data_IF_097673860352
#
_entry.id   IF_097673860352
#
_cell.length_a   1.000
_cell.length_b   1.000
_cell.length_c   1.000
_cell.angle_alpha   90.00
_cell.angle_beta   90.00
_cell.angle_gamma   90.00
#
_symmetry.space_group_name_H-M   'P 1'
#
loop_
_entity.id
_entity.type
_entity.pdbx_description
1 polymer ?
#
# COMPACT_ATOMS: atom_id res chain seq x y z
N UNK A 1 -18.12 -5.61 6.40
CA UNK A 1 -17.98 -3.91 7.38
C UNK A 1 -17.91 -2.90 6.39
N UNK A 2 -16.70 -3.50 5.19
CA UNK A 2 -16.57 -2.86 4.30
C UNK A 2 -16.92 -3.31 2.95
N UNK A 3 -17.51 -2.30 2.09
CA UNK A 3 -17.89 -2.77 0.65
C UNK A 3 -17.61 -1.86 -0.56
N UNK A 4 -16.82 -2.33 -1.15
CA UNK A 4 -16.20 -1.24 -2.67
C UNK A 4 -17.10 -2.05 -3.77
N UNK A 5 -17.56 -1.28 -4.56
CA UNK A 5 -17.93 -1.74 -5.99
C UNK A 5 -17.08 -0.51 -6.90
N UNK A 6 -16.79 -1.35 -7.78
CA UNK A 6 -16.17 -0.53 -9.15
C UNK A 6 -15.55 0.91 -8.81
N UNK A 7 -14.95 0.92 -7.59
CA UNK A 7 -14.78 2.46 -6.96
C UNK A 7 -13.80 3.29 -8.29
N UNK A 8 -14.07 3.68 -8.66
CA UNK A 8 -12.86 4.92 -9.75
C UNK A 8 -12.70 6.60 -8.99
N UNK A 9 -11.41 6.67 -9.35
CA UNK A 9 -10.86 7.79 -8.17
C UNK A 9 -9.93 8.91 -9.81
N UNK A 10 -10.72 10.06 -10.00
CA UNK A 10 -9.83 10.86 -11.13
C UNK A 10 -9.10 12.14 -10.23
N UNK A 11 -8.33 12.44 -10.79
CA UNK A 11 -7.66 14.08 -10.51
C UNK A 11 -6.94 14.36 -11.91
N UNK A 12 -7.83 15.36 -12.28
CA UNK A 12 -7.95 15.55 -14.20
C UNK A 12 -7.89 14.51 -14.79
N UNK A 13 -6.91 14.05 -15.33
CA UNK A 13 -6.18 13.57 -16.11
C UNK A 13 -5.84 11.82 -15.65
N UNK A 14 -5.23 12.19 -14.50
CA UNK A 14 -4.92 11.28 -13.71
C UNK A 14 -5.76 10.02 -13.23
N UNK A 15 -5.80 9.00 -13.69
CA UNK A 15 -6.97 7.36 -12.70
C UNK A 15 -5.73 7.58 -10.99
N UNK A 16 -5.93 8.17 -10.17
CA UNK A 16 -5.12 7.20 -8.91
C UNK A 16 -6.31 5.89 -8.37
N UNK A 17 -7.74 5.87 -8.95
CA UNK A 17 -7.87 4.41 -8.61
C UNK A 17 -8.87 4.36 -9.67
N UNK A 18 -8.80 3.01 -10.27
CA UNK A 18 -9.28 2.68 -11.61
C UNK A 18 -10.47 1.00 -11.59
N UNK A 19 -11.45 1.62 -11.35
CA UNK A 19 -12.38 -0.02 -11.17
C UNK A 19 -12.00 -0.79 -10.03
N UNK A 20 -12.11 -0.33 -8.79
CA UNK A 20 -11.53 -1.25 -7.48
C UNK A 20 -12.61 -1.89 -7.22
N UNK A 21 -12.99 -2.90 -6.83
CA UNK A 21 -14.22 -4.00 -5.93
C UNK A 21 -12.92 -4.67 -5.00
N UNK A 22 -14.03 -4.75 -4.09
CA UNK A 22 -13.43 -5.78 -2.63
C UNK A 22 -14.11 -5.45 -1.33
N UNK A 23 -13.81 -6.30 -0.82
CA UNK A 23 -15.28 -6.27 1.15
C UNK A 23 -14.19 -6.38 2.24
N UNK A 24 -14.48 -6.26 3.00
CA UNK A 24 -13.85 -6.22 4.30
C UNK A 24 -15.05 -6.93 5.35
N UNK A 25 -15.02 -8.20 5.67
CA UNK A 25 -15.57 -8.33 6.81
C UNK A 25 -15.59 -7.94 8.67
N UNK A 26 -16.71 -8.19 9.18
CA UNK A 26 -16.12 -7.59 10.38
C UNK A 26 -15.35 -8.45 11.20
N UNK A 27 -14.80 -8.10 11.87
CA UNK A 27 -13.64 -8.57 12.73
C UNK A 27 -12.37 -8.88 12.24
N UNK A 28 -12.26 -8.58 10.84
CA UNK A 28 -11.23 -8.74 9.90
C UNK A 28 -10.19 -7.99 10.21
N UNK A 29 -8.96 -8.25 9.85
CA UNK A 29 -7.88 -7.51 9.93
C UNK A 29 -6.95 -7.45 8.23
N UNK A 30 -7.14 -6.65 7.50
CA UNK A 30 -6.75 -6.25 6.27
C UNK A 30 -5.62 -5.86 6.07
N UNK A 31 -4.83 -6.13 4.94
CA UNK A 31 -3.89 -5.10 4.97
C UNK A 31 -3.96 -4.82 3.39
N UNK A 32 -3.59 -3.01 3.35
CA UNK A 32 -3.93 -2.63 1.91
C UNK A 32 -2.48 -2.45 1.63
N UNK A 33 -1.76 -3.29 1.03
CA UNK A 33 -0.26 -3.43 0.37
C UNK A 33 -0.10 -2.40 -1.16
N UNK A 34 0.89 -1.83 -1.40
CA UNK A 34 1.33 -1.44 -2.64
C UNK A 34 2.51 -0.14 -2.48
N UNK A 35 2.87 0.34 -3.41
CA UNK A 35 3.81 0.85 -3.46
C UNK A 35 3.51 2.61 -3.61
N UNK A 36 4.43 3.42 -3.62
CA UNK A 36 4.11 5.17 -3.30
C UNK A 36 3.15 5.42 -4.59
N UNK A 37 2.17 5.95 -4.67
CA UNK A 37 1.21 6.23 -5.69
C UNK A 37 0.54 5.63 -6.24
N UNK A 38 0.18 3.67 -5.24
CA UNK A 38 0.03 2.84 -6.16
C UNK A 38 -1.68 3.05 -5.71
N UNK A 39 -2.50 4.16 -5.25
CA UNK A 39 -3.91 4.87 -4.85
C UNK A 39 -4.03 4.21 -3.40
N UNK A 40 -3.24 4.03 -2.21
CA UNK A 40 -3.74 3.46 -1.06
C UNK A 40 -4.56 4.95 -0.30
N UNK A 41 -3.61 5.76 -0.22
CA UNK A 41 -3.79 6.94 0.78
C UNK A 41 -5.30 7.49 0.26
N UNK A 42 -5.71 7.63 -1.55
CA UNK A 42 -6.19 7.59 -1.81
C UNK A 42 -7.86 7.34 -1.80
N UNK A 43 -7.48 6.11 -1.67
CA UNK A 43 -8.46 5.02 -0.86
C UNK A 43 -9.07 5.28 0.00
N UNK A 44 -7.80 5.35 1.06
CA UNK A 44 -8.53 5.44 2.59
C UNK A 44 -9.20 6.52 2.87
N UNK A 45 -8.67 7.87 2.39
CA UNK A 45 -9.50 8.98 1.88
C UNK A 45 -11.21 9.13 1.82
N UNK A 46 -11.27 8.17 0.71
CA UNK A 46 -12.93 8.38 0.37
C UNK A 46 -13.27 7.01 1.34
N UNK A 47 -12.79 6.28 1.97
CA UNK A 47 -13.40 5.06 3.09
C UNK A 47 -13.67 6.19 3.71
N UNK A 48 -12.84 7.23 4.42
CA UNK A 48 -12.73 8.08 5.93
C UNK A 48 -14.07 9.34 5.08
N UNK A 49 -14.36 9.50 4.06
CA UNK A 49 -15.31 10.24 3.12
C UNK A 49 -14.94 11.39 3.29
N UNK A 50 -13.49 11.90 3.31
CA UNK A 50 -12.29 13.11 3.56
C UNK A 50 -12.52 13.42 1.59
N UNK A 51 -12.29 12.77 0.95
CA UNK A 51 -12.83 12.72 -0.58
C UNK A 51 -13.57 12.18 -1.04
N UNK A 52 -14.64 12.54 -2.46
CA UNK A 52 -15.53 11.76 -2.81
C UNK A 52 -15.12 10.61 -3.97
N UNK A 53 -15.50 9.78 -4.47
CA UNK A 53 -15.13 9.00 -5.54
C UNK A 53 -15.86 10.02 -6.39
N UNK A 54 -14.84 9.61 -7.92
CA UNK A 54 -15.60 9.91 -8.94
C UNK A 54 -16.37 9.18 -9.92
N UNK A 55 -16.60 7.70 -9.44
CA UNK A 55 -17.47 6.68 -9.69
C UNK A 55 -17.24 5.40 -8.76
N UNK A 56 -18.45 4.63 -8.19
CA UNK A 56 -18.61 3.22 -7.91
C UNK A 56 -19.55 3.79 -6.34
N UNK A 57 -19.48 2.69 -5.67
CA UNK A 57 -19.88 2.82 -4.56
C UNK A 57 -19.12 2.35 -3.56
N UNK A 58 -19.14 3.25 -2.18
CA UNK A 58 -18.84 2.38 -0.95
C UNK A 58 -19.25 2.32 0.22
N UNK A 59 -19.55 1.10 0.73
CA UNK A 59 -20.52 0.96 1.75
C UNK A 59 -19.48 0.75 2.99
N UNK A 60 -20.13 1.39 4.33
CA UNK A 60 -19.16 1.07 5.80
C UNK A 60 -20.52 0.68 6.71
N UNK A 61 -20.30 -0.47 7.56
CA UNK A 61 -21.37 -0.52 8.30
C UNK A 61 -22.49 -0.94 7.04
N UNK A 62 -23.02 -0.63 5.91
CA UNK A 62 -24.05 -1.02 5.53
C UNK A 62 -24.82 0.27 4.91
N UNK A 63 -24.03 1.60 5.36
CA UNK A 63 -24.26 3.03 4.82
C UNK A 63 -23.30 3.68 3.72
N UNK A 64 -23.96 4.24 2.67
CA UNK A 64 -22.77 4.74 1.85
C UNK A 64 -22.18 6.23 2.41
N UNK A 65 -21.15 6.06 2.04
CA UNK A 65 -19.99 6.80 2.21
C UNK A 65 -20.38 8.33 1.80
N UNK A 66 -21.13 8.31 0.65
CA UNK A 66 -21.60 9.72 0.23
C UNK A 66 -23.03 10.32 0.47
N UNK A 67 -24.03 9.44 0.70
CA UNK A 67 -25.24 9.76 1.31
C UNK A 67 -25.49 9.96 2.45
N UNK A 68 -24.63 8.81 3.52
CA UNK A 68 -24.94 8.79 4.82
C UNK A 68 -23.64 9.00 5.89
N UNK A 69 -22.68 10.17 4.95
CA UNK A 69 -21.44 10.41 5.76
C UNK A 69 -21.56 10.52 6.86
N UNK A 70 -22.60 11.06 7.80
CA UNK A 70 -22.32 11.29 9.31
C UNK A 70 -22.26 9.80 10.06
N UNK A 71 -23.24 9.04 9.77
CA UNK A 71 -23.26 7.57 9.99
C UNK A 71 -22.14 6.73 9.89
N UNK A 72 -21.40 7.04 8.67
CA UNK A 72 -19.82 6.02 8.35
C UNK A 72 -19.01 6.68 9.39
N UNK A 73 -18.62 8.21 9.81
CA UNK A 73 -17.98 8.80 10.51
C UNK A 73 -18.14 8.44 12.03
N UNK A 74 -19.01 8.07 12.46
CA UNK A 74 -19.12 7.55 13.77
C UNK A 74 -18.98 6.12 13.90
N UNK A 75 -18.74 5.42 12.92
CA UNK A 75 -18.17 3.78 12.64
C UNK A 75 -16.93 4.00 12.29
N UNK A 76 -15.47 4.89 12.10
CA UNK A 76 -14.66 5.31 11.83
C UNK A 76 -13.66 5.77 12.68
N UNK A 77 -12.86 5.01 13.06
CA UNK A 77 -11.74 5.44 13.65
C UNK A 77 -10.57 5.55 12.75
N UNK A 78 -9.86 6.50 12.54
CA UNK A 78 -8.94 6.93 11.80
C UNK A 78 -7.52 7.86 12.13
N UNK A 79 -6.36 6.95 11.38
CA UNK A 79 -5.44 7.49 11.84
C UNK A 79 -4.57 7.56 10.34
N UNK A 80 -4.44 8.71 10.31
CA UNK A 80 -3.83 9.40 8.77
C UNK A 80 -2.37 9.41 9.31
N UNK A 81 -1.80 8.73 7.81
CA UNK A 81 0.14 9.06 7.50
C UNK A 81 0.48 9.91 9.01
N UNK A 82 0.15 11.05 8.49
CA UNK A 82 0.98 12.02 9.20
C UNK A 82 -0.61 12.64 10.60
N UNK A 83 -1.28 12.02 11.38
CA UNK A 83 -1.29 12.51 12.68
C UNK A 83 -1.93 14.18 12.86
N UNK A 84 -3.44 14.73 12.41
CA UNK A 84 -2.66 16.21 12.55
C UNK A 84 -3.40 16.39 14.07
N UNK A 85 -2.28 16.44 14.70
CA UNK A 85 -2.31 16.75 16.27
C UNK A 85 -2.16 18.18 16.39
N UNK A 86 -2.81 19.17 17.84
CA UNK A 86 -2.69 20.24 18.14
C UNK A 86 -1.10 20.31 18.94
N UNK A 87 -0.37 20.94 18.84
CA UNK A 87 0.82 20.76 19.36
C UNK A 87 0.80 21.08 20.55
N UNK A 88 0.34 22.45 21.10
CA UNK A 88 0.01 22.99 22.38
C UNK A 88 -0.84 23.12 23.24
N UNK A 89 -1.62 21.63 22.73
CA UNK A 89 -2.22 21.08 23.88
C UNK A 89 -1.65 19.77 24.47
N UNK A 90 -2.04 19.63 25.88
CA UNK A 90 -1.56 18.37 26.53
C UNK A 90 -2.51 17.16 25.57
N UNK A 91 -1.95 16.02 26.02
CA UNK A 91 -2.10 14.79 25.57
C UNK A 91 -3.98 14.92 25.58
N UNK A 92 -3.89 15.13 27.24
CA UNK A 92 -5.38 15.04 27.76
C UNK A 92 -6.34 16.14 27.11
N UNK A 93 -6.05 17.30 27.09
CA UNK A 93 -6.71 18.41 26.36
C UNK A 93 -6.92 17.96 24.70
N UNK A 94 -6.06 17.52 24.09
CA UNK A 94 -6.43 17.07 23.02
C UNK A 94 -6.86 16.12 23.13
N UNK A 95 -7.07 15.10 23.56
CA UNK A 95 -8.31 13.46 23.27
C UNK A 95 -9.47 14.20 23.74
N UNK A 96 -9.79 14.90 24.79
CA UNK A 96 -11.19 15.25 25.21
C UNK A 96 -11.90 16.51 24.18
N UNK A 97 -10.79 17.15 23.25
CA UNK A 97 -11.59 17.87 22.09
C UNK A 97 -11.85 17.14 21.55
N UNK A 98 -10.92 16.20 20.77
CA UNK A 98 -11.30 14.56 19.93
C UNK A 98 -13.14 14.47 20.17
N UNK A 99 -12.66 13.93 21.51
CA UNK A 99 -14.38 13.33 22.24
C UNK A 99 -15.68 14.13 21.97
N UNK A 100 -14.87 15.51 21.98
CA UNK A 100 -16.20 16.71 21.62
C UNK A 100 -16.28 16.37 20.46
N UNK A 101 -15.52 16.75 19.66
CA UNK A 101 -15.84 16.68 17.80
C UNK A 101 -16.38 15.10 17.40
N UNK A 102 -16.03 14.45 17.87
CA UNK A 102 -17.17 12.55 18.16
C UNK A 102 -18.47 12.69 18.48
N UNK A 103 -19.04 14.21 18.85
CA UNK A 103 -19.66 13.79 19.86
C UNK A 103 -19.98 12.83 20.61
N UNK A 104 -19.03 12.43 21.51
CA UNK A 104 -19.10 11.42 22.61
C UNK A 104 -19.94 11.41 23.79
N UNK A 105 -20.60 11.02 24.37
CA UNK A 105 -21.80 10.97 25.09
C UNK A 105 -20.76 11.42 26.91
N UNK A 106 -21.68 12.82 27.13
CA UNK A 106 -20.75 13.67 28.30
C UNK A 106 -20.14 12.35 29.16
N UNK A 107 -21.22 11.33 30.11
CA UNK A 107 -21.12 10.92 31.04
C UNK A 107 -19.79 9.60 30.40
N UNK A 108 -19.31 9.28 28.68
CA UNK A 108 -18.21 8.01 28.51
C UNK A 108 -17.07 8.61 28.63
N UNK A 109 -17.29 9.90 27.95
CA UNK A 109 -15.71 10.66 27.59
C UNK A 109 -14.51 10.53 28.39
N UNK A 110 -14.82 11.02 29.72
CA UNK A 110 -13.95 10.54 30.39
C UNK A 110 -13.44 8.91 30.64
N UNK A 111 -13.85 8.55 30.80
CA UNK A 111 -13.59 6.83 30.58
C UNK A 111 -13.08 6.48 29.31
N UNK A 112 -13.24 6.88 28.24
CA UNK A 112 -12.72 6.67 26.90
C UNK A 112 -11.60 7.11 26.45
N UNK A 113 -11.20 8.45 27.09
CA UNK A 113 -10.03 8.70 26.86
C UNK A 113 -8.78 7.87 28.01
N UNK A 114 -9.13 7.91 28.71
CA UNK A 114 -8.51 7.19 30.14
C UNK A 114 -8.08 5.78 29.24
N UNK A 115 -9.34 4.46 29.31
CA UNK A 115 -9.07 3.67 28.17
C UNK A 115 -8.19 3.62 26.82
N UNK A 116 -7.93 4.82 26.18
CA UNK A 116 -7.81 5.03 25.09
C UNK A 116 -6.39 5.35 25.34
N UNK A 117 -5.76 5.95 26.41
CA UNK A 117 -4.11 6.56 26.87
C UNK A 117 -4.36 5.61 27.74
N UNK A 118 -4.41 4.24 28.02
CA UNK A 118 -3.96 2.85 28.85
C UNK A 118 -4.16 2.16 27.75
N UNK A 119 -4.34 2.37 26.62
CA UNK A 119 -4.44 1.35 25.35
C UNK A 119 -3.19 1.60 24.68
N UNK A 120 -3.12 2.99 24.59
CA UNK A 120 -1.63 3.36 23.63
C UNK A 120 -0.46 3.26 24.46
N UNK A 121 -0.56 3.16 25.68
CA UNK A 121 0.41 3.53 26.90
C UNK A 121 1.19 4.62 26.96
N UNK A 122 0.08 5.97 26.89
CA UNK A 122 0.45 7.54 27.09
C UNK A 122 -0.07 8.03 28.19
N UNK A 123 -0.50 7.23 29.28
CA UNK A 123 -1.56 7.67 30.60
C UNK A 123 -0.26 8.58 30.88
N UNK A 124 0.81 8.13 31.68
CA UNK A 124 1.95 8.89 32.20
C UNK A 124 1.72 10.33 31.28
N UNK A 125 2.16 10.29 29.94
CA UNK A 125 2.44 11.71 29.62
C UNK A 125 0.65 12.37 29.17
N UNK A 126 -0.21 12.51 29.97
CA UNK A 126 -1.50 12.70 29.91
C UNK A 126 -1.27 14.11 30.03
N UNK A 127 -0.63 14.63 30.69
CA UNK A 127 -0.61 16.12 30.88
C UNK A 127 0.87 16.93 29.92
N UNK A 128 1.65 16.13 29.79
CA UNK A 128 2.63 16.75 28.43
C UNK A 128 2.25 17.19 27.63
N UNK A 129 2.35 18.60 26.80
CA UNK A 129 2.40 18.97 25.40
C UNK A 129 2.45 18.38 24.16
N UNK A 130 1.54 17.77 23.68
CA UNK A 130 1.96 17.05 22.33
C UNK A 130 3.50 17.32 21.61
N UNK A 131 3.88 19.11 21.45
CA UNK A 131 5.26 19.30 20.84
C UNK A 131 6.16 18.83 21.61
N UNK A 132 6.42 18.08 23.06
CA UNK A 132 7.31 17.45 23.90
C UNK A 132 7.53 16.57 23.69
N UNK A 133 6.70 15.73 22.56
CA UNK A 133 6.52 14.06 22.55
C UNK A 133 7.78 13.60 21.43
N UNK A 134 7.90 12.48 21.82
CA UNK A 134 8.69 11.81 20.59
C UNK A 134 7.99 11.61 19.58
N UNK A 135 8.06 11.22 18.35
CA UNK A 135 7.75 10.67 17.11
C UNK A 135 6.38 9.88 17.45
N UNK A 136 7.05 8.73 18.06
CA UNK A 136 6.03 7.49 18.37
C UNK A 136 5.31 7.66 19.47
N UNK A 137 5.43 8.72 20.41
CA UNK A 137 4.75 9.04 21.50
C UNK A 137 3.69 10.01 20.91
N UNK A 138 4.10 10.62 19.31
CA UNK A 138 2.45 11.62 18.42
C UNK A 138 2.08 10.23 18.17
N UNK A 139 2.54 9.08 17.66
CA UNK A 139 2.06 8.63 16.73
C UNK A 139 1.02 7.50 17.76
N UNK A 140 1.27 7.50 18.91
CA UNK A 140 0.21 6.56 19.74
C UNK A 140 -0.89 7.61 20.40
N UNK A 141 -0.95 9.18 20.07
CA UNK A 141 -1.71 9.91 20.71
C UNK A 141 -2.81 10.25 19.09
N UNK A 142 -2.31 9.38 18.20
CA UNK A 142 -2.83 9.77 16.79
C UNK A 142 -3.52 7.91 17.12
N UNK A 143 -3.30 7.01 17.62
CA UNK A 143 -3.74 6.07 17.61
C UNK A 143 -5.17 6.10 18.59
N UNK A 144 -5.00 6.71 20.04
CA UNK A 144 -5.77 7.24 20.90
C UNK A 144 -6.83 7.86 20.40
N UNK A 145 -6.57 8.86 19.62
CA UNK A 145 -7.82 9.56 19.35
C UNK A 145 -8.62 8.95 18.19
N UNK A 146 -8.00 8.07 17.05
CA UNK A 146 -8.97 7.10 16.12
C UNK A 146 -9.81 6.00 17.38
N UNK A 147 -9.18 5.58 18.32
CA UNK A 147 -10.05 4.75 19.31
C UNK A 147 -11.55 5.40 20.17
N UNK A 148 -11.15 6.92 20.45
CA UNK A 148 -12.41 7.37 20.97
C UNK A 148 -13.69 7.61 19.88
N UNK A 149 -14.73 7.25 20.86
CA UNK A 149 -16.15 6.94 19.99
C UNK A 149 -16.46 5.24 20.31
N UNK A 150 -15.34 4.54 20.43
CA UNK A 150 -15.36 3.08 20.21
C UNK A 150 -16.13 2.58 18.94
N UNK A 151 -15.16 3.07 17.68
CA UNK A 151 -15.61 2.77 16.35
C UNK A 151 -15.29 1.99 16.37
N UNK A 152 -16.25 0.82 15.31
CA UNK A 152 -16.31 -0.63 14.88
C UNK A 152 -14.92 -0.66 14.01
N UNK A 153 -14.60 -0.13 13.56
CA UNK A 153 -13.62 0.18 12.13
C UNK A 153 -12.66 1.21 12.99
N UNK A 154 -11.74 0.15 12.50
CA UNK A 154 -10.49 1.24 12.46
C UNK A 154 -9.64 1.40 11.25
N UNK A 155 -9.25 2.74 10.74
CA UNK A 155 -8.48 2.66 9.11
C UNK A 155 -6.93 3.53 9.50
N UNK A 156 -5.85 2.72 9.27
CA UNK A 156 -4.42 3.14 9.61
C UNK A 156 -4.00 3.55 8.34
N UNK A 157 -3.59 4.59 8.27
CA UNK A 157 -2.51 5.11 7.44
C UNK A 157 -1.23 4.91 7.04
N UNK A 158 -0.59 4.06 7.14
CA UNK A 158 1.25 3.62 7.00
C UNK A 158 1.64 3.90 8.67
N UNK A 159 0.57 3.39 9.50
CA UNK A 159 0.76 3.29 10.71
C UNK A 159 2.30 3.35 11.83
N UNK A 160 3.17 2.54 10.65
CA UNK A 160 4.38 2.17 11.31
C UNK A 160 5.41 3.12 10.77
N UNK A 161 5.13 4.21 9.64
CA UNK A 161 6.42 4.96 9.45
C UNK A 161 6.79 5.70 10.12
N UNK A 162 8.48 5.66 9.67
CA UNK A 162 9.44 6.67 10.91
C UNK A 162 9.39 6.20 12.44
N UNK A 163 8.76 5.24 12.62
CA UNK A 163 9.11 4.06 14.14
C UNK A 163 10.72 3.84 13.68
N UNK A 164 11.26 3.31 15.16
CA UNK A 164 12.20 2.59 14.99
C UNK A 164 11.73 0.71 15.60
N UNK A 165 12.54 -0.09 15.13
CA UNK A 165 12.34 -1.22 14.61
C UNK A 165 11.62 -2.15 16.11
N UNK A 166 12.06 -1.73 17.65
CA UNK A 166 11.21 -1.73 18.92
C UNK A 166 9.78 -1.49 18.41
N UNK A 167 9.59 -0.08 18.20
CA UNK A 167 8.51 0.75 18.58
C UNK A 167 7.35 0.01 17.41
N UNK A 168 7.53 -0.47 16.27
CA UNK A 168 6.99 -1.34 14.57
C UNK A 168 6.99 -2.54 15.57
N UNK A 169 7.60 -3.09 16.50
CA UNK A 169 7.08 -4.87 17.32
C UNK A 169 5.94 -4.17 18.48
N UNK A 170 6.41 -2.98 19.16
CA UNK A 170 5.25 -2.81 19.80
C UNK A 170 3.88 -2.81 19.21
N UNK A 171 3.97 -1.55 18.04
CA UNK A 171 2.63 -1.25 17.16
C UNK A 171 2.02 -2.91 16.72
N UNK A 172 2.66 -3.66 16.04
CA UNK A 172 2.14 -4.80 15.35
C UNK A 172 1.54 -5.42 16.51
N UNK A 173 2.11 -5.69 17.64
CA UNK A 173 1.67 -6.34 18.94
C UNK A 173 0.11 -5.62 19.14
N UNK A 174 0.30 -4.42 19.09
CA UNK A 174 -0.90 -3.09 19.38
C UNK A 174 -2.09 -3.93 18.72
N UNK A 175 -1.52 -3.64 17.40
CA UNK A 175 -2.74 -3.33 16.27
C UNK A 175 -3.20 -4.99 16.09
N UNK A 176 -2.42 -5.77 16.46
CA UNK A 176 -3.16 -7.66 17.15
C UNK A 176 -4.54 -7.24 18.13
N UNK A 177 -3.79 -6.46 18.88
CA UNK A 177 -4.90 -6.44 20.12
C UNK A 177 -6.03 -6.37 19.81
N UNK A 178 -6.02 -4.61 19.18
CA UNK A 178 -6.96 -3.99 18.52
C UNK A 178 -8.33 -5.12 17.82
N UNK A 179 -7.40 -6.05 17.02
CA UNK A 179 -8.18 -6.82 15.88
C UNK A 179 -9.24 -7.52 16.60
N UNK A 180 -9.45 -8.10 18.04
CA UNK A 180 -9.88 -8.63 19.02
C UNK A 180 -11.25 -7.97 18.95
N UNK A 181 -11.51 -6.69 18.92
CA UNK A 181 -12.70 -5.92 19.19
C UNK A 181 -13.12 -5.20 17.92
N UNK A 182 -11.84 -4.96 17.32
CA UNK A 182 -12.25 -3.76 15.88
C UNK A 182 -11.75 -4.35 14.49
N UNK A 183 -12.87 -4.08 14.05
CA UNK A 183 -12.13 -4.42 12.49
C UNK A 183 -11.35 -3.60 11.88
N UNK A 184 -10.21 -3.95 11.30
CA UNK A 184 -9.04 -2.87 10.74
C UNK A 184 -8.68 -3.28 9.70
N UNK A 185 -8.36 -2.14 8.77
CA UNK A 185 -7.80 -2.17 7.74
C UNK A 185 -6.46 -0.93 7.57
N UNK A 186 -5.26 -1.77 7.36
CA UNK A 186 -4.32 -0.55 7.53
C UNK A 186 -3.70 -0.74 5.95
N UNK A 187 -3.22 0.39 6.15
CA UNK A 187 -2.24 0.70 4.55
C UNK A 187 -0.62 0.88 4.75
N UNK A 188 -0.13 -0.25 3.92
CA UNK A 188 1.69 -0.25 4.18
C UNK A 188 1.99 -0.38 2.84
N UNK A 189 3.73 -0.30 2.93
CA UNK A 189 4.30 -0.29 1.50
C UNK A 189 5.36 -1.54 1.90
N UNK A 190 5.19 -1.83 3.12
CA UNK A 190 6.19 -2.88 3.85
C UNK A 190 5.49 -3.95 4.00
N UNK A 191 5.62 -5.08 3.28
CA UNK A 191 5.02 -6.28 3.21
C UNK A 191 4.82 -7.27 4.07
N UNK A 192 6.33 -7.08 5.38
CA UNK A 192 6.62 -8.05 6.54
C UNK A 192 5.47 -7.72 7.59
N UNK A 193 5.42 -5.89 7.63
CA UNK A 193 4.91 -5.62 8.39
C UNK A 193 3.04 -5.99 8.02
N UNK A 194 2.26 -5.89 7.06
CA UNK A 194 1.14 -6.52 6.95
C UNK A 194 1.05 -7.51 7.37
N UNK A 195 2.14 -8.90 6.87
CA UNK A 195 2.13 -10.27 7.00
C UNK A 195 2.08 -10.75 8.26
N UNK A 196 2.55 -9.97 9.04
CA UNK A 196 3.00 -10.11 10.77
C UNK A 196 1.71 -9.67 11.41
N UNK A 197 0.68 -8.97 10.76
CA UNK A 197 -0.58 -8.70 11.20
C UNK A 197 -2.00 -8.94 10.93
N UNK A 198 -1.71 -9.20 9.08
CA UNK A 198 -2.95 -9.53 9.11
C UNK A 198 -3.25 -10.92 8.31
N UNK A 199 -4.89 -11.12 8.63
CA UNK A 199 -5.00 -12.65 8.19
C UNK A 199 -5.39 -12.28 6.75
N UNK A 200 -6.09 -10.95 5.81
CA UNK A 200 -5.84 -11.07 4.02
C UNK A 200 -5.00 -9.89 3.92
N UNK A 201 -4.82 -10.00 2.81
CA UNK A 201 -3.74 -8.71 1.79
C UNK A 201 -4.45 -8.53 0.44
N UNK A 202 -4.87 -7.02 0.24
CA UNK A 202 -5.03 -6.89 -0.82
C UNK A 202 -3.98 -5.74 -1.49
N UNK A 203 -3.39 -6.26 -2.35
CA UNK A 203 -1.95 -5.56 -3.29
C UNK A 203 -2.92 -4.81 -4.26
N UNK A 204 -2.52 -3.52 -4.17
CA UNK A 204 -3.11 -2.52 -4.90
C UNK A 204 -1.74 -1.66 -6.07
N UNK A 205 -1.91 -1.88 -7.45
CA UNK A 205 -0.91 -1.10 -8.25
C UNK A 205 -1.28 -0.29 -9.08
N UNK A 206 -0.98 0.73 -9.53
CA UNK A 206 -1.19 1.84 -10.38
C UNK A 206 -2.56 2.02 -10.61
N UNK A 207 -3.30 1.69 -8.88
CA UNK A 207 -5.01 2.39 -8.86
C UNK A 207 -5.84 1.30 -9.37
N UNK A 208 -5.11 0.40 -9.12
CA UNK A 208 -5.94 -1.35 -9.61
C UNK A 208 -5.75 -2.72 -8.66
N UNK A 209 -6.52 -3.48 -8.30
CA UNK A 209 -6.12 -4.67 -7.56
C UNK A 209 -5.53 -5.44 -8.34
N UNK A 210 -3.99 -5.94 -7.94
CA UNK A 210 -3.20 -7.06 -8.68
C UNK A 210 -3.63 -7.95 -7.82
N UNK A 211 -3.58 -8.58 -6.58
CA UNK A 211 -4.18 -9.47 -5.80
C UNK A 211 -5.19 -9.51 -4.36
N UNK A 212 -6.05 -10.45 -4.46
CA UNK A 212 -6.63 -10.67 -3.21
C UNK A 212 -6.04 -12.31 -2.44
N UNK A 213 -5.66 -12.09 -1.26
CA UNK A 213 -5.54 -13.29 -0.55
C UNK A 213 -4.66 -13.35 0.98
N UNK A 214 -4.66 -14.66 1.42
CA UNK A 214 -4.08 -14.43 2.79
C UNK A 214 -2.43 -14.42 2.60
N UNK A 215 -1.64 -13.94 3.12
CA UNK A 215 -0.32 -13.75 3.34
C UNK A 215 0.98 -15.47 2.71
N UNK A 216 0.16 -16.18 3.68
CA UNK A 216 0.66 -17.77 3.42
C UNK A 216 0.54 -18.16 2.09
N UNK A 217 -1.13 -17.70 0.86
CA UNK A 217 -1.26 -18.10 -0.05
C UNK A 217 -0.45 -17.37 -1.42
N UNK A 218 -0.54 -16.26 -0.79
CA UNK A 218 0.65 -15.06 -1.99
C UNK A 218 2.35 -16.44 -2.06
N UNK A 219 2.80 -16.27 -0.57
CA UNK A 219 3.95 -16.75 -0.99
C UNK A 219 4.09 -18.60 -1.22
N UNK A 220 2.93 -19.27 -1.29
CA UNK A 220 2.89 -20.28 -2.45
C UNK A 220 2.21 -20.04 -3.38
N UNK A 221 1.33 -19.07 -3.83
CA UNK A 221 0.59 -19.39 -5.20
C UNK A 221 1.14 -18.67 -6.50
N UNK A 222 2.05 -17.51 -6.06
CA UNK A 222 2.41 -16.81 -7.63
C UNK A 222 3.79 -17.45 -7.90
N UNK A 223 4.89 -18.07 -7.34
CA UNK A 223 6.16 -18.60 -8.04
C UNK A 223 5.62 -19.50 -8.79
N UNK A 224 5.74 -19.28 -10.09
CA UNK A 224 5.82 -19.90 -11.57
C UNK A 224 6.55 -20.80 -11.53
N UNK A 225 7.73 -21.21 -10.67
CA UNK A 225 8.97 -21.96 -10.09
C UNK A 225 8.77 -22.12 -8.93
N UNK A 226 9.49 -23.51 -8.38
CA UNK A 226 9.96 -23.56 -7.56
C UNK A 226 11.28 -23.67 -7.17
N UNK A 227 11.86 -23.01 -5.38
CA UNK A 227 12.93 -22.55 -5.93
C UNK A 227 13.96 -23.65 -4.77
N UNK A 228 14.97 -24.19 -4.67
CA UNK A 228 16.05 -24.94 -4.04
C UNK A 228 16.78 -23.88 -3.67
N UNK A 229 17.17 -23.71 -2.12
CA UNK A 229 18.91 -23.79 -1.76
C UNK A 229 19.75 -24.86 -1.69
N UNK A 230 20.81 -25.26 -2.36
CA UNK A 230 21.63 -26.62 -2.47
C UNK A 230 22.78 -25.94 -2.38
N UNK A 231 23.56 -26.80 -1.13
CA UNK A 231 24.90 -26.37 -0.33
C UNK A 231 25.40 -27.67 -0.83
N UNK A 232 26.56 -27.34 -2.03
CA UNK A 232 27.41 -28.90 -2.16
C UNK A 232 29.00 -28.86 -2.23
N UNK A 233 29.31 -29.50 -1.70
CA UNK A 233 30.99 -29.77 -2.04
C UNK A 233 31.78 -30.32 -3.29
N UNK A 234 31.83 -29.37 -4.24
CA UNK A 234 32.53 -29.79 -5.02
C UNK A 234 32.64 -28.25 -6.11
N UNK A 235 33.74 -28.90 -7.79
CA UNK A 235 33.88 -28.09 -8.66
C UNK A 235 32.60 -27.06 -9.14
N UNK A 236 32.44 -25.63 -9.04
CA UNK A 236 31.80 -24.93 -9.17
C UNK A 236 30.78 -25.18 -10.87
N UNK A 237 32.05 -25.05 -11.72
CA UNK A 237 31.69 -25.72 -12.82
C UNK A 237 30.95 -27.10 -13.04
N UNK A 238 31.57 -27.56 -12.77
CA UNK A 238 31.14 -29.23 -12.60
C UNK A 238 29.52 -29.30 -11.81
N UNK A 239 29.42 -28.87 -10.98
CA UNK A 239 27.93 -28.65 -10.18
C UNK A 239 26.87 -27.39 -11.22
N UNK A 240 27.14 -26.78 -11.59
CA UNK A 240 25.98 -25.58 -12.57
C UNK A 240 25.97 -26.51 -13.35
N UNK A 241 26.59 -26.84 -14.04
CA UNK A 241 26.69 -27.88 -15.10
C UNK A 241 25.52 -29.28 -15.39
N UNK A 242 25.94 -29.64 -13.96
CA UNK A 242 25.30 -31.39 -14.25
C UNK A 242 23.85 -30.19 -13.50
N UNK A 243 23.70 -29.78 -12.70
CA UNK A 243 22.50 -29.35 -12.41
C UNK A 243 21.66 -28.81 -13.26
N UNK A 244 22.10 -27.79 -14.24
CA UNK A 244 21.27 -26.95 -15.61
C UNK A 244 20.73 -28.21 -16.15
N UNK A 245 21.55 -29.34 -16.34
CA UNK A 245 21.21 -30.39 -17.49
C UNK A 245 19.76 -31.47 -17.19
N UNK A 246 19.56 -30.80 -15.81
CA UNK A 246 18.38 -31.49 -15.00
C UNK A 246 16.70 -31.14 -15.92
N UNK A 247 16.00 -31.86 -15.93
CA UNK A 247 14.82 -32.13 -16.66
C UNK A 247 13.90 -30.74 -15.97
N UNK A 248 13.57 -29.97 -16.03
CA UNK A 248 12.28 -28.84 -15.39
C UNK A 248 13.06 -27.90 -14.91
N UNK A 249 14.70 -27.74 -14.87
CA UNK A 249 15.31 -26.70 -14.07
C UNK A 249 15.30 -25.70 -15.26
N UNK A 250 14.95 -24.32 -14.48
CA UNK A 250 15.09 -22.93 -15.46
C UNK A 250 16.33 -22.65 -14.79
N UNK A 251 16.82 -21.86 -13.81
CA UNK A 251 18.25 -21.39 -13.44
C UNK A 251 19.16 -22.34 -12.64
N UNK A 252 20.12 -21.78 -12.64
CA UNK A 252 21.27 -22.47 -11.33
C UNK A 252 22.08 -20.90 -11.26
N UNK A 253 21.76 -20.41 -10.09
CA UNK A 253 22.59 -19.33 -9.73
C UNK A 253 23.34 -19.47 -8.25
N UNK A 254 24.99 -19.33 -8.47
CA UNK A 254 25.89 -19.51 -7.26
C UNK A 254 25.44 -17.88 -6.43
N UNK A 255 25.41 -18.42 -5.34
CA UNK A 255 25.58 -17.01 -4.56
C UNK A 255 26.28 -17.04 -3.48
N UNK A 256 27.15 -17.75 -2.92
CA UNK A 256 28.79 -17.97 -2.06
C UNK A 256 29.61 -18.61 -1.72
N UNK A 257 30.52 -18.86 -1.49
CA UNK A 257 31.18 -19.74 -0.85
C UNK A 257 31.37 -20.21 0.50
N UNK A 258 30.73 -20.85 0.96
CA UNK A 258 31.04 -20.74 2.69
C UNK A 258 32.30 -21.39 3.44
N UNK A 259 33.00 -22.14 2.48
CA UNK A 259 34.09 -23.31 3.13
C UNK A 259 35.08 -22.72 1.23
N UNK A 260 36.31 -23.54 1.84
CA UNK A 260 37.34 -23.93 0.51
C UNK A 260 36.40 -25.22 -0.79
N UNK A 261 35.71 -25.72 -1.16
CA UNK A 261 35.14 -26.53 -2.18
C UNK A 261 33.74 -26.55 -1.97
N UNK A 262 32.98 -25.65 -1.09
CA UNK A 262 31.94 -25.72 -0.82
C UNK A 262 31.02 -24.64 -1.10
N UNK A 263 29.98 -24.79 -2.12
CA UNK A 263 29.09 -23.48 -2.19
C UNK A 263 27.83 -23.72 -2.16
N UNK A 264 26.93 -22.65 -2.06
CA UNK A 264 25.77 -22.52 -1.85
C UNK A 264 25.00 -21.88 -3.47
N UNK A 265 24.17 -22.93 -3.65
CA UNK A 265 23.54 -22.07 -4.72
C UNK A 265 21.27 -22.14 -5.15
N UNK A 266 21.54 -21.30 -5.44
CA UNK A 266 19.92 -21.34 -5.89
C UNK A 266 19.39 -22.11 -7.20
N UNK A 267 18.57 -23.30 -7.25
CA UNK A 267 17.49 -23.76 -8.19
C UNK A 267 16.85 -23.14 -8.42
N UNK A 268 16.24 -23.20 -9.52
CA UNK A 268 14.90 -22.94 -9.84
C UNK A 268 14.42 -23.66 -11.08
N UNK A 269 13.05 -24.15 -10.71
CA UNK A 269 12.57 -25.26 -10.96
C UNK A 269 11.16 -24.90 -11.69
N UNK A 270 10.24 -25.89 -12.82
CA UNK A 270 9.28 -26.28 -12.62
C UNK A 270 8.14 -25.91 -11.43
N UNK A 271 7.32 -25.56 -11.55
CA UNK A 271 6.61 -25.70 -9.91
C UNK A 271 5.90 -27.28 -9.45
N UNK A 272 5.88 -27.89 -10.94
CA UNK A 272 5.28 -29.15 -10.68
C UNK A 272 6.02 -30.30 -10.58
N UNK A 273 7.37 -29.61 -10.83
CA UNK A 273 8.11 -31.31 -10.88
C UNK A 273 9.42 -30.99 -9.98
N UNK A 274 9.06 -31.92 -9.18
CA UNK A 274 10.21 -31.94 -8.26
C UNK A 274 11.30 -32.80 -8.54
N UNK A 275 12.30 -32.07 -8.40
CA UNK A 275 13.57 -31.95 -9.12
C UNK A 275 14.75 -32.59 -8.05
N UNK A 276 14.28 -33.13 -6.88
CA UNK A 276 15.11 -33.25 -5.44
C UNK A 276 15.91 -34.14 -5.71
N UNK A 277 15.65 -35.97 -6.47
CA UNK A 277 15.39 -36.93 -6.54
C UNK A 277 16.73 -37.06 -7.86
N UNK A 278 16.54 -36.13 -8.86
CA UNK A 278 17.26 -36.09 -10.12
C UNK A 278 18.73 -35.00 -9.41
N UNK A 279 18.46 -34.19 -8.66
CA UNK A 279 19.52 -33.86 -8.08
C UNK A 279 20.11 -34.39 -7.49
N UNK A 280 19.84 -35.09 -6.44
CA UNK A 280 20.53 -36.05 -5.69
C UNK A 280 21.79 -37.19 -6.83
N UNK A 281 20.77 -37.88 -7.87
CA UNK A 281 21.60 -38.07 -8.72
C UNK A 281 22.56 -37.65 -9.50
N UNK A 282 22.50 -36.55 -10.34
CA UNK A 282 23.03 -35.87 -11.29
C UNK A 282 24.14 -35.32 -10.21
N UNK A 283 24.49 -34.99 -9.23
CA UNK A 283 25.65 -35.00 -8.42
C UNK A 283 26.39 -35.95 -7.56
N UNK A 284 25.93 -37.23 -7.39
CA UNK A 284 26.54 -37.97 -7.31
C UNK A 284 27.45 -38.68 -7.58
N UNK A 285 27.26 -38.79 -9.34
CA UNK A 285 27.81 -39.17 -10.90
C UNK A 285 28.63 -37.97 -10.76
N UNK A 286 29.19 -37.35 -10.14
CA UNK A 286 29.99 -36.07 -10.14
C UNK A 286 30.82 -35.88 -9.06
N UNK A 287 30.70 -36.93 -8.00
CA UNK A 287 30.91 -36.88 -6.77
C UNK A 287 31.09 -35.63 -5.93
N UNK A 288 29.95 -34.90 -6.24
CA UNK A 288 29.66 -33.80 -5.06
C UNK A 288 28.61 -33.79 -4.26
N UNK A 289 28.62 -34.21 -3.05
CA UNK A 289 27.91 -34.11 -1.91
C UNK A 289 27.29 -33.28 -1.39
N UNK A 290 25.53 -33.52 -1.86
CA UNK A 290 25.30 -32.40 -1.29
C UNK A 290 24.92 -32.30 0.43
N UNK A 291 25.33 -31.06 0.87
CA UNK A 291 25.61 -30.94 2.68
C UNK A 291 24.42 -30.52 3.05
N UNK A 292 23.69 -29.79 2.48
CA UNK A 292 22.56 -28.87 2.51
C UNK A 292 21.29 -28.77 1.63
N UNK A 293 19.71 -29.32 1.53
CA UNK A 293 19.16 -28.75 0.75
C UNK A 293 17.65 -28.09 1.24
N UNK A 294 17.27 -27.50 0.90
CA UNK A 294 16.23 -26.80 1.35
C UNK A 294 15.49 -26.11 0.42
N UNK A 295 13.90 -26.22 0.49
CA UNK A 295 13.05 -25.39 -0.06
C UNK A 295 12.94 -24.10 0.15
N UNK A 296 12.89 -22.99 -0.80
CA UNK A 296 13.16 -21.50 -0.71
C UNK A 296 11.88 -21.13 -1.32
N UNK A 297 10.72 -20.47 -0.15
CA UNK A 297 9.68 -20.21 -0.64
C UNK A 297 9.78 -18.48 -0.96
N UNK A 298 9.37 -18.32 -1.96
CA UNK A 298 9.28 -17.17 -2.45
C UNK A 298 8.98 -15.99 -1.72
N UNK A 299 10.06 -14.87 -1.29
CA UNK A 299 9.45 -14.04 -0.21
C UNK A 299 8.48 -13.31 -0.44
N UNK A 300 7.47 -12.62 0.18
CA UNK A 300 6.74 -12.13 -0.18
C UNK A 300 6.71 -10.69 -1.08
N UNK A 301 7.76 -10.22 -0.60
CA UNK A 301 8.73 -9.29 -1.41
C UNK A 301 9.11 -9.52 -2.72
N UNK A 302 9.26 -10.48 -3.03
CA UNK A 302 9.50 -11.04 -4.35
C UNK A 302 8.43 -11.43 -5.10
N UNK A 303 7.81 -11.96 -4.87
CA UNK A 303 6.15 -11.78 -5.05
C UNK A 303 5.35 -10.38 -5.76
N UNK A 304 5.56 -9.80 -4.70
CA UNK A 304 5.41 -8.30 -4.63
C UNK A 304 5.79 -7.49 -6.30
N UNK A 305 7.43 -7.69 -6.24
CA UNK A 305 7.93 -7.18 -7.13
C UNK A 305 7.31 -7.70 -8.46
N UNK A 306 7.18 -9.04 -8.39
CA UNK A 306 7.42 -9.65 -9.94
C UNK A 306 5.52 -9.16 -10.39
N UNK A 307 4.65 -9.22 -9.19
CA UNK A 307 3.27 -8.64 -9.51
C UNK A 307 3.28 -7.41 -10.22
N UNK A 308 4.25 -6.61 -9.35
CA UNK A 308 4.06 -5.04 -10.01
C UNK A 308 5.20 -4.68 -11.62
N UNK A 309 6.09 -5.91 -11.40
CA UNK A 309 6.45 -6.10 -12.89
C UNK A 309 5.91 -6.73 -13.78
N UNK A 310 4.92 -7.82 -13.80
CA UNK A 310 4.00 -8.38 -14.65
C UNK A 310 3.17 -7.23 -15.52
N UNK A 311 2.26 -6.83 -14.18
CA UNK A 311 1.66 -5.79 -14.83
C UNK A 311 2.08 -4.25 -15.70
N UNK A 312 3.60 -4.29 -15.78
CA UNK A 312 4.29 -3.78 -16.41
C UNK A 312 3.96 -3.95 -17.85
N UNK A 313 4.58 -5.14 -18.00
CA UNK A 313 4.95 -5.57 -19.30
C UNK A 313 3.28 -5.60 -20.11
N UNK A 314 1.93 -6.00 -19.27
CA UNK A 314 0.59 -6.37 -20.41
C UNK A 314 0.76 -5.01 -20.07
N UNK A 315 0.63 -3.86 -19.68
CA UNK A 315 0.55 -1.96 -19.38
C UNK A 315 1.23 -1.77 -21.33
N UNK A 316 2.38 -2.55 -21.48
CA UNK A 316 3.06 -2.17 -22.58
C UNK A 316 2.53 -2.52 -23.82
N UNK A 317 2.28 -3.88 -23.56
CA UNK A 317 1.47 -4.49 -24.67
C UNK A 317 0.29 -3.67 -24.73
N UNK A 318 -0.65 -3.34 -24.17
CA UNK A 318 -2.06 -2.45 -24.77
C UNK A 318 -1.87 -1.20 -25.03
N UNK A 319 -0.73 -0.43 -24.76
CA UNK A 319 -0.44 0.74 -25.32
C UNK A 319 0.28 0.67 -26.79
N UNK A 320 0.86 -0.15 -27.29
CA UNK A 320 1.51 -0.63 -28.77
C UNK A 320 0.45 -1.01 -29.44
N UNK A 321 -0.93 -2.12 -28.99
CA UNK A 321 -1.83 -2.09 -29.55
C UNK A 321 -3.12 -1.11 -30.07
N UNK A 322 -3.04 0.08 -29.54
CA UNK A 322 -3.76 1.21 -29.78
C UNK A 322 -2.48 2.29 -30.99
N UNK A 323 -1.58 2.13 -30.74
CA UNK A 323 -1.15 3.63 -31.98
C UNK A 323 -1.06 2.74 -33.17
N UNK A 324 -1.50 0.98 -33.55
CA UNK A 324 -1.24 0.86 -34.56
C UNK A 324 -2.77 0.50 -35.49
N UNK A 325 -3.44 1.16 -34.74
CA UNK A 325 -4.91 1.71 -35.21
C UNK A 325 -5.70 2.52 -35.62
N UNK A 326 -4.67 4.07 -35.74
CA UNK A 326 -4.72 5.09 -36.18
C UNK A 326 -4.71 5.64 -37.87
N UNK A 327 -3.65 4.50 -38.14
CA UNK A 327 -3.11 4.78 -39.75
C UNK A 327 -3.74 4.10 -40.93
N UNK A 328 -5.33 4.19 -40.68
CA UNK A 328 -5.58 4.00 -42.68
C UNK A 328 -6.99 4.76 -42.75
N UNK A 329 -7.63 5.43 -43.01
CA UNK A 329 -7.80 6.47 -44.08
C UNK A 329 -8.33 7.95 -44.18
N UNK A 330 -7.24 7.57 -45.50
CA UNK A 330 -7.73 9.20 -45.98
C UNK A 330 -6.89 9.41 -47.35
N UNK A 331 -7.71 9.13 -48.46
CA UNK A 331 -7.50 8.86 -50.30
C UNK A 331 -8.56 9.28 -50.54
N UNK A 332 -8.73 10.64 -51.09
CA UNK A 332 -10.03 10.59 -51.86
C UNK A 332 -10.45 12.32 -52.42
N UNK A 333 -9.49 13.12 -52.79
CA UNK A 333 -9.77 14.44 -53.59
C UNK A 333 -11.18 15.02 -53.96
N UNK A 334 -11.47 15.86 -54.84
CA UNK A 334 -10.57 16.86 -55.49
C UNK A 334 -11.25 18.54 -55.17
N UNK A 335 -10.51 19.51 -55.14
CA UNK A 335 -10.51 20.78 -56.01
C UNK A 335 -12.33 21.53 -56.16
N UNK A 336 -12.35 22.47 -55.57
CA UNK A 336 -12.67 23.72 -55.94
C UNK A 336 -12.46 24.82 -55.69
N UNK A 337 -11.21 25.99 -55.16
CA UNK A 337 -11.46 27.10 -55.22
C UNK A 337 -12.24 28.11 -56.29
N UNK A 338 -12.68 29.54 -56.07
CA UNK A 338 -12.08 31.02 -54.84
C UNK A 338 -12.99 31.37 -54.26
N UNK A 339 -12.70 32.48 -53.48
CA UNK A 339 -12.76 33.62 -53.93
C UNK A 339 -12.39 34.83 -52.72
N UNK A 340 -12.11 36.02 -53.00
CA UNK A 340 -11.33 37.01 -52.28
C UNK A 340 -11.99 37.41 -51.35
N UNK A 341 -11.67 37.97 -50.34
CA UNK A 341 -12.59 38.64 -49.56
C UNK A 341 -11.59 39.72 -48.26
N UNK A 342 -10.48 40.68 -48.88
CA UNK A 342 -9.67 41.53 -47.46
C UNK A 342 -10.74 42.20 -47.42
N UNK A 343 -10.07 42.60 -45.43
CA UNK A 343 -10.19 43.82 -45.33
C UNK A 343 -9.33 44.21 -44.06
N UNK A 344 -8.92 45.45 -43.77
CA UNK A 344 -8.02 46.07 -43.21
C UNK A 344 -7.88 46.30 -42.12
N UNK A 345 -6.99 46.37 -41.15
CA UNK A 345 -6.49 47.42 -40.25
C UNK A 345 -7.54 48.48 -39.12
N UNK A 346 -7.82 48.27 -38.07
CA UNK A 346 -7.19 49.70 -37.58
C UNK A 346 -6.81 49.90 -36.10
N UNK A 347 -5.37 49.69 -35.72
CA UNK A 347 -5.41 50.64 -34.46
C UNK A 347 -5.95 51.19 -33.29
N UNK A 348 -5.16 50.69 -31.99
CA UNK A 348 -4.56 51.67 -30.75
C UNK A 348 -4.77 51.11 -29.85
N UNK A 349 -3.40 50.82 -29.00
CA UNK A 349 -2.82 51.62 -28.12
C UNK A 349 -3.66 52.69 -26.82
N UNK A 350 -3.04 51.64 -25.71
CA UNK A 350 -3.09 52.48 -24.38
C UNK A 350 -2.66 51.95 -23.20
N UNK A 351 -1.27 51.64 -22.81
CA UNK A 351 -0.42 51.96 -21.81
C UNK A 351 -0.44 53.24 -21.04
N UNK A 352 -0.07 53.36 -19.64
CA UNK A 352 -0.31 53.02 -18.57
C UNK A 352 -0.69 54.01 -17.67
N UNK A 353 -1.17 54.02 -15.98
CA UNK A 353 -0.41 55.02 -15.39
C UNK A 353 -0.32 54.59 -13.84
N UNK A 354 0.45 55.35 -13.44
CA UNK A 354 1.53 54.78 -12.22
C UNK A 354 0.20 54.95 -11.04
N UNK A 355 1.19 54.84 -9.75
CA UNK A 355 0.88 55.16 -8.24
C UNK A 355 0.84 56.69 -8.05
N UNK A 356 0.55 56.78 -6.58
CA UNK A 356 1.44 57.10 -5.44
C UNK A 356 0.88 56.31 -4.44
N UNK A 357 1.94 55.96 -3.29
CA UNK A 357 2.16 56.05 -2.06
C UNK A 357 1.47 56.89 -1.12
N UNK A 358 0.93 56.91 -0.20
CA UNK A 358 0.99 57.71 1.37
C UNK A 358 0.87 56.80 2.76
N UNK A 359 2.35 56.90 3.17
CA UNK A 359 2.39 57.19 4.58
C UNK A 359 1.23 57.83 5.83
N UNK A 360 1.38 57.08 6.68
CA UNK A 360 1.23 57.72 8.32
C UNK A 360 0.74 56.43 9.21
N UNK A 361 1.51 56.35 10.31
CA UNK A 361 1.59 56.82 11.41
C UNK A 361 0.70 56.56 12.49
N UNK A 362 0.69 56.22 13.29
CA UNK A 362 0.40 56.13 15.27
C UNK A 362 -0.81 56.30 15.35
N UNK A 363 -1.00 55.63 16.51
CA UNK A 363 -0.55 54.93 18.08
C UNK A 363 -1.08 53.76 18.64
#
# INVERSE_FOLDING_TARGET
MIEITNLTKRYGRIKAIDNISFSVQPGEIVGFLGPNGAGKTTTMNILTGYIPSTAGVVKVGGFDVMEDPEKVKRQIGYLPEQPPLYFDLTVNEYLSFVAELKKAPKNLRRRQIEEAMEQMKIADHSKRLVKNLSKGYKQRVGFAQALIGEPELLILDEPTIGLDPKQIIEMRKLIKSLGKKHTIILSSHILQEVSAVCERVIIINKGRIAAVDTPENLSKGMGTASRLSLTVAGSPSAVTSAVSEIYGVKSVEKLNDRERGVSTYIVESDKDIDIRRPLFFALARISSPILEMRSLDFSLEEIFLELVASEKAMSADQDEERDDGAGQDAEGGPRDGPDAGNFTDDDASGQPDERPDDEREGE
#
